data_IF_668130421960
#
_entry.id   IF_668130421960
#
_cell.length_a   1.000
_cell.length_b   1.000
_cell.length_c   1.000
_cell.angle_alpha   90.00
_cell.angle_beta   90.00
_cell.angle_gamma   90.00
#
_symmetry.space_group_name_H-M   'P 1'
#
loop_
_entity.id
_entity.type
_entity.pdbx_description
1 polymer ?
#
# COMPACT_ATOMS: atom_id res chain seq x y z
N UNK A 1 44.18 3.11 2.55
CA UNK A 1 43.11 3.84 1.28
C UNK A 1 43.58 4.89 1.04
N UNK A 2 43.07 5.47 0.06
CA UNK A 2 43.56 6.81 -0.26
C UNK A 2 42.20 7.91 -0.33
N UNK A 3 42.67 9.23 -0.02
CA UNK A 3 41.08 10.20 0.56
C UNK A 3 40.87 10.33 -1.30
N UNK A 4 41.04 9.97 -2.20
CA UNK A 4 40.63 9.58 -3.81
C UNK A 4 39.06 8.67 -3.62
N UNK A 5 40.12 7.15 -2.68
CA UNK A 5 39.09 5.79 -2.90
C UNK A 5 37.85 6.73 -1.69
N UNK A 6 37.81 7.01 -0.83
CA UNK A 6 36.89 7.54 -0.03
C UNK A 6 36.37 8.36 0.10
N UNK A 7 36.59 9.68 -0.57
CA UNK A 7 35.32 10.67 -1.70
C UNK A 7 34.49 9.82 -2.62
N UNK A 8 35.13 8.65 -3.11
CA UNK A 8 34.33 8.28 -4.53
C UNK A 8 33.61 7.40 -3.87
N UNK A 9 33.42 6.52 -2.80
CA UNK A 9 32.76 5.59 -1.68
C UNK A 9 31.53 6.75 -0.97
N UNK A 10 31.83 7.84 -0.64
CA UNK A 10 30.84 8.82 0.00
C UNK A 10 30.50 9.43 -1.35
N UNK A 11 30.64 9.50 -1.94
CA UNK A 11 29.75 9.72 -3.29
C UNK A 11 28.59 8.81 -3.86
N UNK A 12 28.77 7.61 -4.00
CA UNK A 12 27.78 6.16 -4.04
C UNK A 12 27.59 6.53 -3.45
N UNK A 13 27.05 6.55 -1.64
CA UNK A 13 26.67 6.09 -0.41
C UNK A 13 25.66 7.06 -0.73
N UNK A 14 26.29 8.34 -0.97
CA UNK A 14 24.90 9.57 -1.26
C UNK A 14 24.01 9.53 -1.75
N UNK A 15 24.63 8.81 -3.35
CA UNK A 15 23.58 8.71 -4.70
C UNK A 15 22.71 7.23 -4.30
N UNK A 16 23.24 6.45 -3.45
CA UNK A 16 22.30 5.60 -3.08
C UNK A 16 21.27 5.92 -1.77
N UNK A 17 21.77 6.83 -0.68
CA UNK A 17 20.72 7.11 0.13
C UNK A 17 19.38 8.23 -0.92
N UNK A 18 19.79 8.45 -1.74
CA UNK A 18 18.90 9.62 -2.93
C UNK A 18 17.86 8.79 -3.68
N UNK A 19 18.36 7.53 -3.52
CA UNK A 19 17.53 6.83 -4.75
C UNK A 19 16.79 6.30 -3.74
N UNK A 20 17.19 5.81 -2.31
CA UNK A 20 16.24 4.50 -1.41
C UNK A 20 15.48 5.78 -0.91
N UNK A 21 15.75 7.21 -0.27
CA UNK A 21 14.61 7.88 0.02
C UNK A 21 13.61 8.72 -0.82
N UNK A 22 14.15 8.31 -2.08
CA UNK A 22 13.46 9.09 -3.41
C UNK A 22 11.92 7.62 -3.75
N UNK A 23 12.99 6.44 -3.68
CA UNK A 23 11.68 5.29 -3.25
C UNK A 23 11.08 4.87 -2.65
N UNK A 24 11.16 5.23 -1.36
CA UNK A 24 10.39 5.47 0.17
C UNK A 24 9.22 6.80 0.33
N UNK A 25 9.22 7.35 -0.20
CA UNK A 25 9.10 8.81 0.24
C UNK A 25 8.25 9.10 -0.86
N UNK A 26 8.34 9.00 -2.33
CA UNK A 26 7.81 8.40 -3.37
C UNK A 26 6.65 7.72 -3.38
N UNK A 27 5.74 7.67 -1.86
CA UNK A 27 4.81 6.60 -2.02
C UNK A 27 3.57 7.87 -2.36
N UNK A 28 3.10 7.28 -3.57
CA UNK A 28 2.03 7.77 -4.14
C UNK A 28 0.77 8.50 -2.80
N UNK A 29 0.06 9.45 -3.28
CA UNK A 29 -0.73 9.43 -2.33
C UNK A 29 -1.71 8.66 -1.65
N UNK A 30 -1.06 8.52 -0.61
CA UNK A 30 -1.38 7.17 0.68
C UNK A 30 -2.81 7.92 1.07
N UNK A 31 -3.94 7.19 -0.11
CA UNK A 31 -5.65 7.22 0.91
C UNK A 31 -5.90 6.99 2.08
N UNK A 32 -5.77 7.80 3.32
CA UNK A 32 -5.88 8.16 4.71
C UNK A 32 -7.18 7.35 4.95
N UNK A 33 -7.22 5.71 5.02
CA UNK A 33 -8.67 4.99 5.12
C UNK A 33 -7.90 3.89 5.39
N UNK A 34 -9.26 2.87 6.06
CA UNK A 34 -9.24 2.04 6.96
C UNK A 34 -9.28 0.94 5.97
N UNK A 35 -8.89 0.02 5.81
CA UNK A 35 -9.12 -1.64 4.76
C UNK A 35 -9.85 -2.47 6.09
N UNK A 36 -11.24 -2.52 5.24
CA UNK A 36 -12.01 -3.48 6.35
C UNK A 36 -12.89 -4.48 5.57
N UNK A 37 -12.63 -5.59 6.15
CA UNK A 37 -13.49 -6.64 5.27
C UNK A 37 -14.97 -6.74 5.43
N UNK A 38 -15.95 -6.86 4.27
CA UNK A 38 -17.70 -6.67 4.76
C UNK A 38 -17.98 -8.00 3.85
N UNK A 39 -19.10 -8.41 4.48
CA UNK A 39 -20.02 -9.39 3.72
C UNK A 39 -21.23 -8.25 3.10
N UNK A 40 -21.80 -8.95 2.11
CA UNK A 40 -22.77 -7.89 1.27
C UNK A 40 -23.89 -8.84 0.68
N UNK A 41 -24.67 -8.41 0.21
CA UNK A 41 -26.05 -8.91 -0.44
C UNK A 41 -25.58 -8.63 -1.73
N UNK A 42 -26.14 -9.47 -2.79
CA UNK A 42 -26.33 -9.19 -4.09
C UNK A 42 -27.45 -8.46 -4.58
N UNK A 43 -27.68 -8.05 -5.97
CA UNK A 43 -28.78 -7.57 -6.25
C UNK A 43 -29.74 -8.67 -7.31
N UNK A 44 -29.63 -10.20 -6.99
CA UNK A 44 -30.58 -11.05 -7.14
C UNK A 44 -31.33 -11.09 -6.15
N UNK A 45 -33.04 -10.96 -6.24
CA UNK A 45 -33.76 -11.04 -5.16
C UNK A 45 -33.85 -12.73 -4.33
N UNK A 46 -33.67 -13.89 -5.54
CA UNK A 46 -33.36 -14.86 -4.83
C UNK A 46 -32.14 -15.95 -4.48
N UNK A 47 -31.57 -15.13 -4.22
CA UNK A 47 -30.11 -15.36 -3.86
C UNK A 47 -30.42 -15.78 -2.18
N UNK A 48 -29.55 -16.73 -1.72
CA UNK A 48 -29.76 -16.93 -0.52
C UNK A 48 -29.02 -16.19 0.53
N UNK A 49 -28.14 -15.00 0.06
CA UNK A 49 -27.70 -13.94 0.42
C UNK A 49 -28.81 -12.88 1.56
N UNK A 50 -30.41 -13.11 0.77
CA UNK A 50 -31.38 -12.59 0.81
C UNK A 50 -31.71 -13.01 2.59
N UNK A 51 -31.54 -14.35 2.12
CA UNK A 51 -31.74 -15.17 3.76
C UNK A 51 -30.76 -14.95 5.28
N UNK A 52 -29.74 -14.11 4.30
CA UNK A 52 -28.75 -14.08 5.69
C UNK A 52 -27.23 -14.57 5.68
N UNK A 53 -27.49 -15.43 4.49
CA UNK A 53 -26.11 -16.19 4.09
C UNK A 53 -25.14 -15.48 2.75
N UNK A 54 -24.77 -13.69 3.40
CA UNK A 54 -24.08 -13.16 2.76
C UNK A 54 -22.54 -13.67 2.17
N UNK A 55 -22.73 -12.92 1.05
CA UNK A 55 -21.50 -12.99 -0.34
C UNK A 55 -20.16 -12.42 0.83
N UNK A 56 -19.01 -12.83 0.08
CA UNK A 56 -17.79 -11.98 0.68
C UNK A 56 -17.52 -13.16 2.42
N UNK A 57 -15.83 -12.56 2.85
CA UNK A 57 -15.84 -10.84 2.65
C UNK A 57 -14.91 -10.49 1.76
N UNK A 58 -14.96 -9.38 1.46
CA UNK A 58 -14.87 -8.60 0.35
C UNK A 58 -13.81 -7.46 1.10
N UNK A 59 -12.80 -6.91 0.70
CA UNK A 59 -12.30 -5.70 0.98
C UNK A 59 -13.22 -4.55 0.61
N UNK A 60 -13.06 -3.26 1.57
CA UNK A 60 -13.76 -2.12 1.49
C UNK A 60 -12.57 -0.80 2.23
N UNK A 61 -12.62 -0.22 0.99
CA UNK A 61 -11.79 1.22 1.88
C UNK A 61 -13.15 2.03 2.48
N UNK A 62 -12.69 2.36 3.94
CA UNK A 62 -13.68 2.86 5.13
C UNK A 62 -12.89 4.44 5.20
N UNK A 63 -13.03 5.83 5.11
CA UNK A 63 -12.69 6.51 5.71
C UNK A 63 -13.44 6.98 6.88
N UNK A 64 -12.20 7.90 7.90
CA UNK A 64 -12.75 7.78 9.17
C UNK A 64 -13.81 8.78 9.28
#
# INVERSE_FOLDING_TARGET
MNISDLRQEISILREERLKAGNRLMQAKEILSCSLILRKVLCGNPSCACQKGKLHGPYPYLSEK
#
